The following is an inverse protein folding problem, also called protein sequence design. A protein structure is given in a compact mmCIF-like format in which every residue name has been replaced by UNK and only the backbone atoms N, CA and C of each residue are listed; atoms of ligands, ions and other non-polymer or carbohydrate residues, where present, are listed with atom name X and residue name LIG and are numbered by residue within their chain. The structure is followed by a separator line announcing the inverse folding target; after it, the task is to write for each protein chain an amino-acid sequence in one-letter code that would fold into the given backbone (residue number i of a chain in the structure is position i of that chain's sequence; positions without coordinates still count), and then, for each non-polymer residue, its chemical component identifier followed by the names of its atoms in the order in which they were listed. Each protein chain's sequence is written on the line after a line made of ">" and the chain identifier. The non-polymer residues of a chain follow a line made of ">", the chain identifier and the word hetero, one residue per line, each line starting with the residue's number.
data_IF_107299209525
#
_entry.id   IF_107299209525
#
_cell.length_a   1.000
_cell.length_b   1.000
_cell.length_c   1.000
_cell.angle_alpha   90.00
_cell.angle_beta   90.00
_cell.angle_gamma   90.00
#
_symmetry.space_group_name_H-M   'P 1'
#
loop_
_entity.id
_entity.type
_entity.pdbx_description
1 polymer ?
#
# COMPACT_ATOMS: atom_id res chain seq x y z
N UNK A 1 -10.25 -17.02 -11.86
CA UNK A 1 -9.45 -16.11 -10.73
C UNK A 1 -10.53 -14.86 -10.50
N UNK A 2 -10.67 -14.38 -9.99
CA UNK A 2 -11.48 -13.47 -9.74
C UNK A 2 -10.92 -11.78 -10.36
N UNK A 3 -11.13 -11.04 -11.23
CA UNK A 3 -10.15 -9.63 -12.10
C UNK A 3 -10.13 -8.88 -10.70
N UNK A 4 -10.18 -8.37 -9.71
CA UNK A 4 -10.39 -7.94 -8.82
C UNK A 4 -8.86 -8.61 -7.65
N UNK A 5 -8.56 -9.64 -7.78
CA UNK A 5 -7.69 -10.58 -7.38
C UNK A 5 -6.30 -10.08 -8.08
N UNK A 6 -6.74 -9.66 -9.35
CA UNK A 6 -4.97 -9.20 -10.07
C UNK A 6 -4.74 -7.51 -9.74
N UNK A 7 -6.06 -6.88 -9.91
CA UNK A 7 -5.86 -5.43 -9.38
C UNK A 7 -4.99 -5.35 -7.92
N UNK A 8 -5.71 -6.31 -6.83
CA UNK A 8 -5.08 -6.15 -6.11
C UNK A 8 -3.84 -6.15 -5.67
N UNK A 9 -3.23 -7.11 -6.35
CA UNK A 9 -1.87 -7.93 -6.44
C UNK A 9 -0.81 -7.26 -6.95
N UNK A 10 -1.45 -5.58 -7.75
CA UNK A 10 -0.42 -4.95 -8.49
C UNK A 10 -0.28 -3.63 -7.92
N UNK A 11 -0.32 -3.69 -6.28
CA UNK A 11 -0.19 -3.11 -5.16
C UNK A 11 0.84 -3.41 -3.90
N UNK A 12 1.86 -2.88 -3.93
CA UNK A 12 3.03 -2.78 -3.66
C UNK A 12 2.27 -3.43 -1.98
N UNK A 13 2.72 -4.09 -1.12
CA UNK A 13 2.41 -4.37 0.34
C UNK A 13 1.32 -5.40 0.33
N UNK A 14 0.44 -5.49 -1.04
CA UNK A 14 -0.70 -6.84 -1.26
C UNK A 14 0.07 -7.64 -1.59
N UNK A 15 1.22 -7.02 -2.71
CA UNK A 15 1.83 -8.64 -3.68
C UNK A 15 2.38 -9.59 -2.99
N UNK A 16 2.63 -9.11 -1.09
CA UNK A 16 3.57 -10.71 -0.44
C UNK A 16 3.07 -11.42 -0.18
N UNK A 17 1.71 -11.83 -0.50
CA UNK A 17 0.30 -12.69 0.34
C UNK A 17 0.66 -13.00 1.50
N UNK A 18 1.63 -12.23 2.85
CA UNK A 18 1.51 -12.04 3.99
C UNK A 18 0.52 -11.55 4.27
N UNK A 19 -0.30 -11.91 4.90
CA UNK A 19 -1.54 -11.49 5.92
C UNK A 19 -0.86 -9.97 6.24
N UNK A 20 0.14 -10.24 7.54
CA UNK A 20 0.75 -9.39 8.13
C UNK A 20 0.90 -7.91 7.11
N UNK A 21 1.65 -7.73 5.83
CA UNK A 21 2.10 -7.24 4.90
C UNK A 21 0.61 -6.59 4.45
N UNK A 22 -0.30 -7.25 3.89
CA UNK A 22 -1.60 -6.92 3.76
C UNK A 22 -2.39 -5.90 4.76
N UNK A 23 -2.45 -6.39 5.86
CA UNK A 23 -3.01 -6.04 6.77
C UNK A 23 -2.36 -4.27 6.55
N UNK A 24 -1.13 -3.99 7.13
CA UNK A 24 -0.08 -2.86 7.68
C UNK A 24 -0.25 -2.03 6.28
N UNK A 25 -0.65 -2.91 5.03
CA UNK A 25 -0.53 -1.39 3.92
C UNK A 25 -1.76 -0.87 3.70
N UNK A 26 -3.06 -1.67 3.96
CA UNK A 26 -4.46 -1.45 4.38
C UNK A 26 -4.77 -0.44 5.36
N UNK A 27 -3.93 -0.43 6.38
CA UNK A 27 -3.79 0.56 7.61
C UNK A 27 -3.42 1.88 6.96
N UNK A 28 -2.01 2.04 6.12
CA UNK A 28 -1.69 3.43 5.88
C UNK A 28 -2.26 3.48 4.32
N UNK A 29 -3.24 3.00 3.73
CA UNK A 29 -3.80 3.31 2.87
C UNK A 29 -5.20 4.53 3.60
N UNK A 30 -5.76 3.80 4.21
CA UNK A 30 -7.25 4.53 4.79
C UNK A 30 -6.47 5.43 5.84
N UNK A 31 -5.35 5.27 6.43
CA UNK A 31 -4.99 6.77 7.23
C UNK A 31 -4.72 7.23 6.15
N UNK A 32 -3.91 7.22 4.85
CA UNK A 32 -3.57 8.58 3.92
C UNK A 32 -4.88 8.73 3.73
N UNK A 33 -5.90 8.27 3.05
CA UNK A 33 -6.90 8.79 2.80
C UNK A 33 -7.94 9.54 3.64
N UNK A 34 -7.96 9.03 5.08
CA UNK A 34 -8.20 10.15 5.98
C UNK A 34 -7.30 11.24 6.47
N UNK A 35 -6.25 11.22 6.22
CA UNK A 35 -5.38 12.77 5.98
C UNK A 35 -5.93 13.45 4.81
N UNK A 36 -5.77 12.68 3.63
CA UNK A 36 -7.01 13.33 2.10
C UNK A 36 -7.67 14.05 2.53
N UNK A 37 -8.96 14.53 3.13
CA UNK A 37 -9.70 15.24 3.70
C UNK A 37 -9.38 16.15 4.35
N UNK A 38 -8.08 16.50 4.80
CA UNK A 38 -7.32 17.08 5.65
C UNK A 38 -6.72 18.52 4.90
N UNK A 39 -5.97 17.78 4.36
CA UNK A 39 -4.49 18.26 3.44
C UNK A 39 -4.19 17.31 2.30
N UNK A 40 -4.12 17.56 1.37
CA UNK A 40 -3.73 16.66 -0.50
C UNK A 40 -2.49 16.77 -0.39
N UNK A 41 -1.85 17.72 -0.05
CA UNK A 41 0.26 17.49 -0.31
C UNK A 41 0.39 16.19 0.69
N UNK A 42 0.10 16.47 2.22
CA UNK A 42 0.21 15.44 3.04
C UNK A 42 -0.31 14.05 2.94
N UNK A 43 -1.19 14.23 2.33
CA UNK A 43 -2.04 12.78 1.65
C UNK A 43 -1.09 12.17 0.66
N UNK A 44 -0.21 12.97 -0.40
CA UNK A 44 -0.01 12.45 -1.28
C UNK A 44 1.73 11.76 -0.70
N UNK A 45 2.09 12.19 0.42
CA UNK A 45 3.32 12.56 1.32
C UNK A 45 3.34 11.03 1.68
N UNK A 46 2.36 10.87 2.51
CA UNK A 46 2.26 10.03 2.82
C UNK A 46 1.80 8.40 2.49
N UNK A 47 0.37 8.40 1.13
CA UNK A 47 1.01 7.49 0.24
C UNK A 47 1.95 7.03 -0.27
N UNK A 48 2.73 7.73 -0.72
CA UNK A 48 4.55 7.49 -1.13
C UNK A 48 5.31 7.11 -0.34
N UNK A 49 5.00 7.09 1.08
CA UNK A 49 6.06 6.54 2.21
C UNK A 49 5.82 4.62 2.37
N UNK A 50 4.54 4.47 2.40
CA UNK A 50 4.50 2.77 2.42
C UNK A 50 4.32 2.26 1.15
N UNK A 51 4.33 2.96 -0.16
CA UNK A 51 4.68 2.35 -1.39
C UNK A 51 6.18 1.87 -1.52
N UNK A 52 6.73 2.97 -1.40
CA UNK A 52 8.39 3.20 -1.18
C UNK A 52 9.00 2.15 -0.26
N UNK A 53 8.36 1.74 0.76
CA UNK A 53 8.60 0.58 1.96
C UNK A 53 8.65 -0.63 1.56
N UNK A 54 7.05 -1.09 0.90
CA UNK A 54 6.91 -2.19 0.01
C UNK A 54 7.53 -2.70 -0.82
N UNK A 55 7.87 -1.14 -1.93
CA UNK A 55 8.68 -1.91 -3.20
C UNK A 55 10.02 -1.99 -2.78
N UNK A 56 10.71 -1.15 -1.61
CA UNK A 56 12.16 -1.89 -1.53
C UNK A 56 11.80 -3.40 -0.47
N UNK A 57 10.95 -3.62 0.08
CA UNK A 57 10.83 -5.26 0.56
C UNK A 57 10.58 -6.20 -0.44
N UNK A 58 9.96 -5.44 -1.09
CA UNK A 58 9.76 -6.60 -2.57
C UNK A 58 10.59 -6.64 -3.32
N UNK A 59 11.91 -5.57 -3.34
CA UNK A 59 12.61 -5.60 -4.04
C UNK A 59 14.24 -6.10 -3.66
N UNK A 60 14.28 -6.46 -2.33
CA UNK A 60 15.25 -7.21 -1.46
C UNK A 60 14.57 -8.94 -1.40
N UNK A 61 13.47 -9.22 -1.35
CA UNK A 61 13.28 -10.66 -1.32
C UNK A 61 12.86 -11.01 -2.47
N UNK A 62 12.72 -9.95 -3.93
CA UNK A 62 13.39 -11.21 -4.96
C UNK A 62 14.27 -11.64 -5.65
#
# INVERSE_FOLDING_TARGET
>A
MSKLKTFVKTIPGFRSNTKLNMIIAGIYYVVSLLIGFLNVQLMISFLTMPYIVFLMIDCVDS
#
